data_IF_079305468147
#
_entry.id   IF_079305468147
#
_cell.length_a   1.000
_cell.length_b   1.000
_cell.length_c   1.000
_cell.angle_alpha   90.00
_cell.angle_beta   90.00
_cell.angle_gamma   90.00
#
_symmetry.space_group_name_H-M   'P 1'
#
loop_
_entity.id
_entity.type
_entity.pdbx_description
1 polymer ?
#
# COMPACT_ATOMS: atom_id res chain seq x y z
N UNK A 1 7.96 -54.03 20.32
CA UNK A 1 8.82 -52.56 20.38
C UNK A 1 8.90 -52.10 19.18
N UNK A 2 8.12 -51.20 18.56
CA UNK A 2 8.26 -50.70 17.30
C UNK A 2 9.13 -49.52 17.31
N UNK A 3 10.42 -49.64 16.74
CA UNK A 3 11.12 -48.89 16.35
C UNK A 3 10.69 -47.70 15.64
N UNK A 4 10.74 -46.67 15.55
CA UNK A 4 10.47 -45.11 14.70
C UNK A 4 11.50 -44.26 14.72
N UNK A 5 12.58 -43.94 14.61
CA UNK A 5 13.63 -43.38 13.16
C UNK A 5 13.69 -41.29 14.01
N UNK A 6 14.80 -41.37 14.64
CA UNK A 6 15.23 -39.98 14.57
C UNK A 6 14.86 -39.39 13.30
N UNK A 7 14.45 -38.35 13.29
CA UNK A 7 14.38 -36.95 12.37
C UNK A 7 15.67 -36.57 12.56
N UNK A 8 16.70 -36.92 12.01
CA UNK A 8 17.97 -35.69 11.46
C UNK A 8 17.52 -34.92 10.57
N UNK A 9 17.25 -33.77 11.26
CA UNK A 9 16.73 -32.58 10.34
C UNK A 9 18.04 -32.11 9.73
N UNK A 10 17.86 -32.06 8.02
CA UNK A 10 19.07 -31.90 7.24
C UNK A 10 19.02 -30.29 6.99
N UNK A 11 20.28 -29.60 7.88
CA UNK A 11 20.36 -28.37 7.02
C UNK A 11 20.98 -27.95 5.95
N UNK A 12 20.27 -27.90 4.85
CA UNK A 12 20.35 -27.20 3.73
C UNK A 12 18.80 -26.55 3.05
N UNK A 13 18.60 -25.47 3.27
CA UNK A 13 17.76 -24.27 2.58
C UNK A 13 18.87 -23.18 2.91
N UNK A 14 19.92 -22.60 1.33
CA UNK A 14 19.94 -21.45 1.67
C UNK A 14 19.13 -20.78 1.40
N UNK A 15 18.81 -19.92 2.69
CA UNK A 15 18.20 -18.79 2.88
C UNK A 15 17.72 -17.51 1.92
N UNK A 16 16.25 -17.60 1.09
CA UNK A 16 15.81 -17.49 0.11
C UNK A 16 14.06 -17.11 0.74
N UNK A 17 14.21 -16.58 2.65
CA UNK A 17 13.34 -16.27 3.21
C UNK A 17 12.79 -14.96 1.68
N UNK A 18 11.77 -15.66 0.83
CA UNK A 18 11.47 -14.16 0.09
C UNK A 18 10.95 -13.29 1.18
N UNK A 19 11.78 -12.05 1.53
CA UNK A 19 11.00 -10.69 2.38
C UNK A 19 9.91 -10.62 1.90
N UNK A 20 8.34 -11.41 2.22
CA UNK A 20 7.32 -10.22 2.12
C UNK A 20 7.20 -9.82 3.20
N UNK A 21 6.20 -8.50 3.19
CA UNK A 21 5.45 -7.79 4.01
C UNK A 21 4.36 -9.18 4.91
N UNK A 22 4.03 -8.36 5.79
CA UNK A 22 3.00 -9.56 6.78
C UNK A 22 1.53 -9.29 5.71
N UNK A 23 0.52 -10.15 5.44
CA UNK A 23 -0.34 -10.18 4.86
C UNK A 23 -1.57 -9.19 5.76
N UNK A 24 -1.82 -8.14 5.32
CA UNK A 24 -2.62 -6.65 5.72
C UNK A 24 -3.94 -7.08 5.52
N UNK A 25 -4.51 -7.03 6.57
CA UNK A 25 -6.23 -6.89 6.27
C UNK A 25 -7.17 -5.17 6.37
N UNK A 26 -6.11 -4.28 6.26
CA UNK A 26 -6.73 -2.74 6.61
C UNK A 26 -6.77 -2.10 7.46
N UNK A 27 -5.86 -2.77 9.07
CA UNK A 27 -5.88 -2.33 10.38
C UNK A 27 -5.53 -1.06 10.19
N UNK A 28 -5.80 0.12 11.12
CA UNK A 28 -5.33 1.45 10.89
C UNK A 28 -4.12 1.61 12.12
N UNK A 29 -4.23 0.83 12.98
CA UNK A 29 -2.66 0.65 13.67
C UNK A 29 -1.69 -0.08 13.63
N UNK A 30 -1.85 -0.75 12.47
CA UNK A 30 -0.91 -1.80 11.48
C UNK A 30 -0.16 -1.34 10.43
N UNK A 31 -1.33 0.05 9.80
CA UNK A 31 -0.51 0.68 8.37
C UNK A 31 0.90 0.66 8.40
N UNK A 32 1.21 1.77 9.24
CA UNK A 32 2.60 2.61 9.69
C UNK A 32 3.39 1.40 9.18
N UNK A 33 3.17 0.41 10.42
CA UNK A 33 4.73 -0.70 10.11
C UNK A 33 4.69 -1.75 8.60
N UNK A 34 3.21 -1.65 8.20
CA UNK A 34 3.33 -2.70 7.17
C UNK A 34 3.94 -1.76 5.71
N UNK A 35 3.71 -0.43 5.85
CA UNK A 35 3.97 0.51 4.51
C UNK A 35 5.72 0.49 4.76
N UNK A 36 6.29 0.39 6.28
CA UNK A 36 7.85 0.58 6.63
C UNK A 36 8.45 -0.74 5.95
N UNK A 37 7.63 -1.68 6.45
CA UNK A 37 8.13 -3.28 6.08
C UNK A 37 8.58 -3.37 4.49
N UNK A 38 7.03 -3.09 3.28
CA UNK A 38 6.96 -2.49 2.16
C UNK A 38 8.64 -1.82 1.81
N UNK A 39 8.65 -0.60 2.43
CA UNK A 39 9.77 0.42 1.80
C UNK A 39 11.31 -0.35 1.95
N UNK A 40 11.46 -0.99 3.03
CA UNK A 40 12.45 -1.65 3.62
C UNK A 40 12.84 -3.15 2.58
N UNK A 41 11.90 -3.44 2.12
CA UNK A 41 11.92 -4.76 0.91
C UNK A 41 12.21 -4.18 -0.29
N UNK A 42 11.34 -2.98 -0.80
CA UNK A 42 11.87 -2.41 -1.87
C UNK A 42 13.47 -1.92 -1.92
N UNK A 43 13.89 -1.47 -0.78
CA UNK A 43 15.45 -0.70 -0.62
C UNK A 43 16.56 -1.98 -0.78
N UNK A 44 15.76 -3.14 -0.03
CA UNK A 44 16.84 -4.34 -0.14
C UNK A 44 17.00 -4.96 -1.50
N UNK A 45 16.20 -4.97 -2.32
CA UNK A 45 16.06 -5.33 -3.90
C UNK A 45 15.32 -4.49 -4.62
N UNK A 46 16.42 -3.07 -4.88
CA UNK A 46 16.42 -1.87 -5.87
C UNK A 46 16.29 -2.17 -7.11
N UNK A 47 16.72 -3.64 -7.86
CA UNK A 47 17.11 -4.18 -9.06
C UNK A 47 15.06 -4.90 -9.51
N UNK A 48 14.73 -5.22 -8.48
CA UNK A 48 13.22 -5.66 -8.61
C UNK A 48 11.83 -4.60 -8.34
N UNK A 49 12.24 -3.32 -7.47
CA UNK A 49 10.99 -2.23 -6.58
C UNK A 49 11.79 -1.24 -7.76
N UNK A 50 12.01 -0.69 -8.99
CA UNK A 50 12.58 0.27 -9.59
C UNK A 50 11.74 1.24 -10.48
N UNK A 51 10.31 0.57 -10.52
CA UNK A 51 8.97 1.20 -10.73
C UNK A 51 8.06 1.63 -10.04
N UNK A 52 7.36 2.53 -10.12
CA UNK A 52 6.31 2.26 -9.11
C UNK A 52 5.05 1.05 -9.20
N UNK A 53 5.07 0.62 -10.77
CA UNK A 53 4.29 -0.48 -11.06
C UNK A 53 4.31 -1.78 -10.01
N UNK A 54 6.02 -1.89 -9.83
CA UNK A 54 6.78 -2.89 -9.08
C UNK A 54 6.58 -2.49 -7.47
N UNK A 55 6.45 -1.47 -7.19
CA UNK A 55 6.28 -1.11 -6.00
C UNK A 55 4.73 -1.59 -5.39
N UNK A 56 4.04 -0.80 -6.22
CA UNK A 56 2.40 -0.94 -5.97
C UNK A 56 2.05 -2.56 -6.19
N UNK A 57 2.79 -3.48 -7.23
CA UNK A 57 2.63 -5.01 -6.74
C UNK A 57 3.13 -5.14 -5.79
N UNK A 58 3.85 -4.73 -4.91
CA UNK A 58 4.89 -5.34 -3.72
C UNK A 58 3.37 -5.25 -2.56
N UNK A 59 2.73 -4.14 -2.41
CA UNK A 59 1.89 -3.54 -1.73
C UNK A 59 0.61 -4.41 -1.72
N UNK A 60 0.06 -4.93 -2.96
CA UNK A 60 -0.94 -5.81 -3.47
C UNK A 60 -1.15 -6.88 -2.76
N UNK A 61 0.26 -7.65 -3.13
CA UNK A 61 0.53 -8.87 -3.22
C UNK A 61 -0.03 -9.01 -1.85
N UNK A 62 0.27 -8.64 -0.74
CA UNK A 62 0.28 -8.21 0.55
C UNK A 62 -1.03 -8.09 1.33
N UNK A 63 -1.69 -7.51 0.65
CA UNK A 63 -3.22 -6.91 0.97
C UNK A 63 -3.80 -8.63 0.88
N UNK A 64 -4.45 -8.60 1.80
CA UNK A 64 -6.00 -9.49 2.20
C UNK A 64 -7.42 -8.81 2.66
N UNK A 65 -8.35 -9.88 2.60
CA UNK A 65 -9.81 -9.40 3.13
C UNK A 65 -10.33 -7.96 2.31
N UNK A 66 -10.72 -7.54 3.37
CA UNK A 66 -11.26 -5.72 2.86
C UNK A 66 -9.81 -4.89 2.23
N UNK A 67 -9.05 -5.03 2.44
CA UNK A 67 -7.58 -4.12 2.03
C UNK A 67 -7.47 -4.53 0.21
N UNK A 68 -7.67 -5.98 0.00
CA UNK A 68 -7.80 -6.61 -1.08
C UNK A 68 -8.83 -6.53 -1.87
N UNK A 69 -10.10 -6.26 -1.47
CA UNK A 69 -11.16 -5.94 -1.92
C UNK A 69 -11.26 -4.29 -2.27
N UNK A 70 -10.75 -3.33 -1.55
CA UNK A 70 -10.21 -1.94 -2.17
C UNK A 70 -9.71 -2.25 -3.44
N UNK A 71 -8.30 -2.81 -3.23
CA UNK A 71 -7.15 -2.55 -4.10
C UNK A 71 -8.16 -2.97 -5.66
N UNK A 72 -8.73 -3.78 -5.70
CA UNK A 72 -9.71 -4.51 -6.72
C UNK A 72 -10.53 -3.40 -7.13
N UNK A 73 -11.39 -2.88 -6.50
CA UNK A 73 -12.15 -1.98 -7.13
C UNK A 73 -10.99 -0.09 -7.47
N UNK A 74 -10.25 -0.12 -6.66
CA UNK A 74 -9.59 0.88 -6.83
C UNK A 74 -8.65 0.67 -8.18
N UNK A 75 -7.89 -0.19 -8.36
CA UNK A 75 -7.28 -0.49 -9.98
C UNK A 75 -8.38 -0.37 -11.20
N UNK A 76 -9.67 -1.49 -10.50
CA UNK A 76 -10.54 -1.14 -11.81
C UNK A 76 -10.61 0.17 -12.48
N UNK A 77 -11.02 1.19 -11.31
CA UNK A 77 -11.13 2.46 -11.71
C UNK A 77 -9.74 3.64 -12.26
N UNK A 78 -8.57 2.67 -11.79
CA UNK A 78 -7.32 3.50 -12.18
C UNK A 78 -6.11 2.57 -12.35
N UNK A 79 -6.18 2.34 -13.92
CA UNK A 79 -4.83 1.07 -14.06
C UNK A 79 -3.46 1.14 -13.82
N UNK A 80 -2.96 0.49 -13.04
CA UNK A 80 -1.62 0.44 -12.53
C UNK A 80 -0.84 0.70 -13.44
N UNK A 81 -0.66 0.32 -14.66
CA UNK A 81 0.24 0.94 -15.79
C UNK A 81 0.62 2.79 -16.14
N UNK A 82 -0.21 3.76 -15.51
CA UNK A 82 -0.54 5.58 -15.10
C UNK A 82 -0.37 5.41 -13.90
N UNK A 83 -0.35 4.59 -12.82
CA UNK A 83 -0.87 4.79 -11.54
C UNK A 83 0.65 5.36 -10.87
N UNK A 84 1.38 6.77 -10.11
CA UNK A 84 2.22 6.85 -9.63
C UNK A 84 2.70 6.27 -8.56
N UNK A 85 3.55 5.66 -7.86
CA UNK A 85 3.38 5.26 -6.39
C UNK A 85 2.97 6.30 -4.93
N UNK A 86 3.13 7.47 -5.33
CA UNK A 86 2.54 8.25 -4.66
C UNK A 86 1.20 8.55 -4.41
N UNK A 87 0.53 8.37 -6.10
CA UNK A 87 -0.70 8.45 -6.11
C UNK A 87 -1.44 7.56 -4.90
N UNK A 88 -0.91 6.42 -5.51
CA UNK A 88 -1.59 5.12 -4.75
C UNK A 88 -1.66 5.14 -3.01
N UNK A 89 -0.53 5.62 -2.67
CA UNK A 89 -0.71 5.71 -1.05
C UNK A 89 -1.23 6.79 -0.53
N UNK A 90 -1.52 7.56 -1.31
CA UNK A 90 -2.38 8.79 -0.96
C UNK A 90 -3.75 8.15 -0.97
N UNK A 91 -4.58 7.47 -1.71
CA UNK A 91 -5.54 6.94 -2.04
C UNK A 91 -5.92 5.76 -0.98
N UNK A 92 -4.73 4.76 -0.79
CA UNK A 92 -4.72 3.42 0.07
C UNK A 92 -4.70 4.37 1.45
N UNK A 93 -3.92 5.13 2.14
CA UNK A 93 -4.25 6.24 3.33
C UNK A 93 -4.94 6.63 4.10
N UNK A 94 -6.02 6.92 2.34
CA UNK A 94 -7.21 7.87 2.28
C UNK A 94 -8.70 7.29 2.70
N UNK A 95 -8.47 5.59 2.30
CA UNK A 95 -9.25 4.46 2.45
C UNK A 95 -9.01 4.12 3.65
N UNK A 96 -7.71 3.70 4.30
CA UNK A 96 -7.89 3.04 5.71
C UNK A 96 -8.12 4.25 6.72
N UNK A 97 -7.38 4.89 6.93
CA UNK A 97 -7.92 6.17 7.48
C UNK A 97 -9.18 7.67 6.88
N UNK A 98 -10.28 7.27 6.16
CA UNK A 98 -10.75 8.52 6.31
C UNK A 98 -10.98 9.28 6.35
N UNK A 99 -10.92 9.87 7.96
CA UNK A 99 -10.57 10.86 9.25
C UNK A 99 -9.56 11.63 8.89
N UNK A 100 -8.42 11.24 8.03
CA UNK A 100 -7.10 11.74 7.83
C UNK A 100 -7.30 12.16 6.60
N UNK A 101 -8.35 12.06 5.44
CA UNK A 101 -8.34 12.42 4.45
C UNK A 101 -9.35 13.92 4.12
N UNK A 102 -10.35 14.06 5.20
CA UNK A 102 -10.54 15.01 5.87
C UNK A 102 -9.89 16.33 6.29
N UNK A 103 -8.60 16.25 6.65
CA UNK A 103 -7.58 17.08 6.81
C UNK A 103 -6.80 17.08 6.27
N UNK A 104 -6.45 17.16 4.96
CA UNK A 104 -5.83 17.23 3.61
C UNK A 104 -6.94 18.35 2.56
N UNK A 105 -7.93 19.04 2.92
CA UNK A 105 -8.70 19.61 2.26
C UNK A 105 -8.73 21.01 2.73
N UNK A 106 -7.82 21.60 3.58
CA UNK A 106 -8.69 22.72 3.85
C UNK A 106 -7.13 24.09 3.49
N UNK A 107 -5.86 23.73 3.85
CA UNK A 107 -4.78 24.62 3.63
C UNK A 107 -4.54 25.07 2.45
N UNK A 108 -4.61 23.48 1.67
CA UNK A 108 -4.08 23.92 0.10
C UNK A 108 -4.92 24.80 -0.67
N UNK A 109 -6.25 25.57 -0.31
CA UNK A 109 -7.12 26.30 -1.08
C UNK A 109 -6.76 27.46 -1.21
N UNK A 110 -5.52 28.21 -0.41
CA UNK A 110 -5.40 29.43 -0.35
C UNK A 110 -4.21 29.65 -1.29
N UNK A 111 -3.57 29.29 -2.07
CA UNK A 111 -2.72 29.55 -2.83
C UNK A 111 -3.23 29.75 -4.46
N UNK A 112 -4.24 30.61 -5.06
CA UNK A 112 -4.48 30.68 -6.39
C UNK A 112 -5.22 31.72 -6.61
N UNK A 113 -4.32 32.57 -6.45
CA UNK A 113 -4.98 34.23 -7.03
C UNK A 113 -5.55 34.47 -8.27
N UNK A 114 -6.55 33.49 -8.34
CA UNK A 114 -7.47 34.32 -9.77
C UNK A 114 -8.59 34.54 -9.66
N UNK A 115 -9.10 34.99 -9.36
CA UNK A 115 -10.15 36.08 -9.04
C UNK A 115 -11.17 36.07 -10.36
N UNK A 116 -12.20 35.44 -10.29
CA UNK A 116 -13.37 35.55 -10.81
C UNK A 116 -15.02 35.89 -9.67
N UNK A 117 -15.51 36.58 -8.87
CA UNK A 117 -16.75 36.92 -8.62
C UNK A 117 -17.86 36.60 -9.60
N UNK A 118 -18.41 35.51 -8.88
CA UNK A 118 -19.63 34.99 -9.72
C UNK A 118 -21.08 35.23 -8.41
N UNK A 119 -21.67 35.86 -8.46
CA UNK A 119 -22.79 36.61 -7.63
C UNK A 119 -23.69 35.26 -6.87
N UNK A 120 -24.62 35.63 -5.83
CA UNK A 120 -25.24 34.25 -5.08
C UNK A 120 -26.80 34.34 -5.82
N UNK A 121 -27.18 33.09 -5.98
CA UNK A 121 -28.48 32.54 -6.16
C UNK A 121 -29.17 33.70 -5.64
N UNK A 122 -30.20 34.36 -6.84
CA UNK A 122 -31.56 34.84 -6.81
C UNK A 122 -32.15 33.95 -6.35
N UNK A 123 -33.27 33.88 -5.44
CA UNK A 123 -34.69 32.99 -4.76
C UNK A 123 -35.24 32.64 -5.59
#
# INVERSE_FOLDING_TARGET
AREFITRIASPSAPENVRLQPEPFSGDVEACGGFLLQCQLISQQAPRHYQTDHSKITLIINSLCSKALQWAQAFLTANPINNLSYDRFLSEFRGWINPEEMLFMSVEDLEDTSRLTVVSPIHI
#
